data_IF_484232314817
#
_entry.id   IF_484232314817
#
_cell.length_a   1.000
_cell.length_b   1.000
_cell.length_c   1.000
_cell.angle_alpha   90.00
_cell.angle_beta   90.00
_cell.angle_gamma   90.00
#
_symmetry.space_group_name_H-M   'P 1'
#
loop_
_entity.id
_entity.type
_entity.pdbx_description
1 polymer ?
#
# COMPACT_ATOMS: atom_id res chain seq x y z
N UNK A 1 26.14 1.31 22.04
CA UNK A 1 25.94 1.45 20.71
C UNK A 1 26.08 0.26 19.80
N UNK A 2 27.14 -0.10 19.88
CA UNK A 2 27.69 -0.70 18.96
C UNK A 2 26.57 -2.17 19.02
N UNK A 3 26.55 -2.67 20.18
CA UNK A 3 25.96 -4.06 20.10
C UNK A 3 24.81 -3.63 19.47
N UNK A 4 23.28 -2.68 19.54
CA UNK A 4 22.41 -2.06 18.81
C UNK A 4 22.96 -2.35 17.31
N UNK A 5 23.87 -1.40 17.00
CA UNK A 5 24.25 -1.22 15.25
C UNK A 5 24.60 -3.16 14.78
N UNK A 6 25.01 -3.94 15.81
CA UNK A 6 25.80 -4.77 14.75
C UNK A 6 24.37 -5.79 14.73
N UNK A 7 23.24 -5.89 15.62
CA UNK A 7 22.11 -6.49 15.75
C UNK A 7 21.50 -5.98 14.62
N UNK A 8 20.97 -4.65 14.54
CA UNK A 8 20.24 -4.07 13.25
C UNK A 8 21.01 -3.99 11.92
N UNK A 9 22.14 -4.14 11.33
CA UNK A 9 22.57 -4.36 10.45
C UNK A 9 22.36 -5.28 9.93
N UNK A 10 22.26 -6.86 10.00
CA UNK A 10 21.48 -7.96 8.92
C UNK A 10 20.14 -7.68 8.70
N UNK A 11 19.04 -7.10 9.60
CA UNK A 11 17.78 -6.68 9.20
C UNK A 11 17.98 -5.42 8.14
N UNK A 12 18.64 -4.60 8.63
CA UNK A 12 18.56 -3.71 7.81
C UNK A 12 19.23 -3.94 5.88
N UNK A 13 20.48 -5.35 5.98
CA UNK A 13 20.65 -5.50 4.48
C UNK A 13 19.87 -6.50 3.61
N UNK A 14 18.46 -7.34 4.92
CA UNK A 14 17.23 -8.06 4.55
C UNK A 14 16.70 -7.03 3.79
N UNK A 15 16.56 -5.78 4.82
CA UNK A 15 15.65 -5.10 3.87
C UNK A 15 16.22 -3.97 2.73
N UNK A 16 17.24 -4.00 2.80
CA UNK A 16 17.87 -3.34 1.21
C UNK A 16 17.28 -4.31 0.38
N UNK A 17 18.38 -5.71 0.43
CA UNK A 17 18.01 -6.60 -0.34
C UNK A 17 16.71 -6.80 -0.82
N UNK A 18 15.57 -6.70 -0.48
CA UNK A 18 13.95 -6.71 -0.53
C UNK A 18 13.69 -5.51 -1.38
N UNK A 19 14.26 -4.41 -0.73
CA UNK A 19 14.23 -2.99 -1.48
C UNK A 19 14.53 -3.10 -2.96
N UNK A 20 15.72 -3.40 -2.89
CA UNK A 20 16.66 -3.56 -4.25
C UNK A 20 15.53 -4.95 -5.61
N UNK A 21 15.59 -5.85 -4.81
CA UNK A 21 14.79 -6.49 -5.58
C UNK A 21 13.50 -6.35 -6.22
N UNK A 22 12.47 -5.21 -5.45
CA UNK A 22 11.44 -4.91 -6.42
C UNK A 22 11.72 -3.35 -7.15
N UNK A 23 12.54 -2.67 -7.06
CA UNK A 23 12.67 -1.23 -7.50
C UNK A 23 13.52 -1.94 -9.08
N UNK A 24 14.78 -3.08 -9.02
CA UNK A 24 15.76 -2.76 -9.80
C UNK A 24 15.04 -3.48 -11.45
N UNK A 25 14.23 -4.84 -10.92
CA UNK A 25 13.70 -5.10 -12.29
C UNK A 25 12.98 -3.79 -12.66
N UNK A 26 12.19 -3.56 -12.22
CA UNK A 26 11.58 -2.18 -12.89
C UNK A 26 12.24 -0.95 -13.39
N UNK A 27 13.10 -0.67 -12.65
CA UNK A 27 14.13 0.39 -13.20
C UNK A 27 14.77 -0.13 -14.63
N UNK A 28 15.14 -1.19 -15.06
CA UNK A 28 15.56 -2.39 -15.59
C UNK A 28 15.14 -2.11 -17.34
N UNK A 29 13.44 -2.70 -16.71
CA UNK A 29 12.54 -2.16 -18.08
C UNK A 29 12.32 -0.81 -18.07
N UNK A 30 12.48 0.10 -17.62
CA UNK A 30 12.41 1.74 -18.48
C UNK A 30 13.70 2.02 -18.30
N UNK A 31 15.15 2.12 -18.32
CA UNK A 31 16.18 1.56 -19.10
C UNK A 31 16.27 1.18 -20.65
N UNK A 32 15.93 0.25 -20.54
CA UNK A 32 15.80 -0.84 -21.58
C UNK A 32 14.77 0.22 -22.70
N UNK A 33 13.82 0.58 -22.19
CA UNK A 33 12.82 1.72 -23.17
C UNK A 33 13.42 2.79 -23.47
N UNK A 34 14.04 3.22 -22.55
CA UNK A 34 14.38 4.51 -22.66
C UNK A 34 15.43 4.49 -23.32
N UNK A 35 16.84 3.61 -23.76
CA UNK A 35 17.85 3.33 -24.48
C UNK A 35 17.35 2.53 -26.15
N UNK A 36 16.19 2.39 -25.79
CA UNK A 36 15.76 0.90 -27.56
C UNK A 36 14.47 2.06 -27.90
N UNK A 37 13.22 2.04 -27.09
CA UNK A 37 11.64 2.50 -27.95
C UNK A 37 11.45 4.04 -28.04
N UNK A 38 11.72 4.72 -26.53
CA UNK A 38 11.57 5.40 -26.31
C UNK A 38 12.65 6.62 -25.41
N UNK A 39 13.93 7.79 -26.46
CA UNK A 39 14.71 7.93 -26.08
C UNK A 39 14.01 9.07 -25.20
N UNK A 40 15.07 9.16 -24.06
CA UNK A 40 14.56 10.33 -22.76
C UNK A 40 15.82 11.20 -23.15
N UNK A 41 15.33 12.44 -22.67
CA UNK A 41 16.35 13.78 -22.40
C UNK A 41 17.14 13.03 -21.10
N UNK A 42 18.40 13.30 -21.14
CA UNK A 42 19.54 13.54 -20.20
C UNK A 42 18.80 14.06 -19.02
N UNK A 43 17.81 14.98 -18.64
CA UNK A 43 17.21 14.80 -17.70
C UNK A 43 16.17 14.48 -16.46
N UNK A 44 15.64 13.85 -17.57
CA UNK A 44 14.39 13.03 -17.01
C UNK A 44 14.97 11.38 -16.81
N UNK A 45 16.06 11.05 -17.04
CA UNK A 45 17.21 9.59 -17.33
C UNK A 45 17.31 10.12 -15.55
N UNK A 46 18.17 11.40 -15.53
CA UNK A 46 18.95 11.44 -14.13
C UNK A 46 18.48 11.54 -13.07
N UNK A 47 16.86 12.40 -13.89
CA UNK A 47 15.87 11.99 -12.27
C UNK A 47 14.83 11.12 -12.26
N UNK A 48 15.07 9.81 -13.11
CA UNK A 48 14.47 9.02 -12.82
C UNK A 48 15.39 8.16 -11.78
N UNK A 49 17.05 7.92 -12.23
CA UNK A 49 18.18 7.33 -11.23
C UNK A 49 18.14 7.74 -10.10
N UNK A 50 17.95 9.13 -10.11
CA UNK A 50 17.77 9.39 -8.18
C UNK A 50 16.72 9.12 -7.78
N UNK A 51 15.74 9.42 -8.36
CA UNK A 51 14.55 8.98 -7.99
C UNK A 51 14.63 7.53 -7.24
N UNK A 52 14.95 6.26 -8.26
CA UNK A 52 15.05 4.69 -8.14
C UNK A 52 15.88 4.70 -6.76
N UNK A 53 17.09 5.29 -6.92
CA UNK A 53 17.98 5.25 -5.63
C UNK A 53 17.11 5.74 -4.29
N UNK A 54 16.24 6.85 -4.24
CA UNK A 54 15.54 7.42 -3.52
C UNK A 54 14.12 6.44 -2.96
N UNK A 55 13.48 5.45 -3.94
CA UNK A 55 12.75 4.31 -3.73
C UNK A 55 12.82 3.72 -3.13
N UNK A 56 14.29 2.79 -3.09
CA UNK A 56 15.22 1.57 -2.91
C UNK A 56 15.50 1.70 -1.34
N UNK A 57 16.06 3.46 -0.91
CA UNK A 57 16.38 3.77 0.57
C UNK A 57 15.16 3.65 1.48
N UNK A 58 13.87 4.91 0.79
CA UNK A 58 12.37 4.84 1.16
C UNK A 58 12.01 3.67 1.75
N UNK A 59 11.94 2.44 0.51
CA UNK A 59 11.11 1.23 0.96
C UNK A 59 12.12 0.55 1.99
N UNK A 60 13.44 0.39 2.16
CA UNK A 60 13.85 -0.11 3.17
C UNK A 60 13.67 0.12 4.87
N UNK A 61 14.21 1.37 4.94
CA UNK A 61 13.76 2.10 6.13
C UNK A 61 12.41 2.29 6.27
N UNK A 62 11.27 2.20 5.47
CA UNK A 62 9.65 2.47 5.59
C UNK A 62 9.36 0.76 5.96
N UNK A 63 9.64 -0.11 5.34
CA UNK A 63 9.30 -1.49 5.75
C UNK A 63 9.78 -1.95 6.99
N UNK A 64 11.08 -1.47 7.20
CA UNK A 64 11.58 -1.59 9.08
C UNK A 64 10.82 -0.71 10.00
N UNK A 65 10.79 0.46 9.35
CA UNK A 65 9.97 1.38 10.48
C UNK A 65 8.62 0.74 10.59
N UNK A 66 7.68 0.33 9.77
CA UNK A 66 6.26 -0.49 9.83
C UNK A 66 6.50 -1.99 11.12
N UNK A 67 7.28 -2.70 10.24
CA UNK A 67 7.75 -3.71 11.44
C UNK A 67 7.93 -3.37 12.59
N UNK A 68 8.65 -2.43 13.12
CA UNK A 68 8.92 -1.44 14.22
C UNK A 68 7.57 -1.31 15.02
N UNK A 69 6.94 -0.52 14.46
CA UNK A 69 5.53 0.34 14.88
C UNK A 69 4.26 -0.48 14.65
N UNK A 70 3.83 -0.49 13.39
CA UNK A 70 3.12 -0.68 13.19
C UNK A 70 2.40 -2.05 13.51
N UNK A 71 2.93 -3.38 13.72
CA UNK A 71 3.15 -4.18 14.33
C UNK A 71 2.90 -4.60 15.45
N UNK A 72 3.23 -4.02 16.31
CA UNK A 72 3.47 -3.99 17.55
C UNK A 72 1.97 -3.40 18.27
N UNK A 73 1.70 -2.29 17.59
CA UNK A 73 0.87 -1.55 17.46
C UNK A 73 -0.35 -1.95 17.77
N UNK A 74 -0.46 -2.74 16.28
CA UNK A 74 -1.72 -3.32 15.96
C UNK A 74 -2.33 -4.50 17.13
N UNK A 75 -0.78 -5.17 17.25
CA UNK A 75 -1.02 -6.36 18.10
C UNK A 75 -1.66 -6.22 19.57
N UNK A 76 -1.39 -5.11 19.99
CA UNK A 76 -1.34 -4.57 21.16
C UNK A 76 -2.34 -3.93 21.67
N UNK A 77 -3.03 -2.92 20.49
CA UNK A 77 -4.42 -2.20 20.44
C UNK A 77 -5.70 -3.31 20.21
N UNK A 78 -5.46 -4.40 19.15
CA UNK A 78 -6.29 -5.45 19.27
C UNK A 78 -6.09 -6.66 20.63
N UNK A 79 -5.62 -6.84 20.82
CA UNK A 79 -5.78 -7.44 22.43
C UNK A 79 -6.46 -6.94 23.82
N UNK A 80 -6.37 -5.40 23.72
CA UNK A 80 -7.23 -4.42 24.49
C UNK A 80 -8.36 -4.16 24.29
N UNK A 81 -8.99 -4.44 22.57
CA UNK A 81 -10.08 -4.37 22.23
C UNK A 81 -10.88 -5.83 22.73
N UNK A 82 -10.47 -6.54 21.97
CA UNK A 82 -11.30 -7.78 22.79
C UNK A 82 -11.07 -7.94 24.14
N UNK A 83 -10.28 -8.12 25.18
CA UNK A 83 -10.84 -7.25 26.48
C UNK A 83 -12.17 -6.78 26.65
N UNK A 84 -12.67 -5.76 25.58
CA UNK A 84 -13.89 -5.08 26.68
C UNK A 84 -14.98 -5.68 26.22
N UNK A 85 -15.11 -6.91 25.10
CA UNK A 85 -16.12 -7.62 25.43
C UNK A 85 -17.16 -6.93 25.13
N UNK A 86 -17.21 -5.64 24.58
CA UNK A 86 -18.23 -4.90 24.15
C UNK A 86 -18.53 -4.93 22.94
N UNK A 87 -19.35 -5.61 21.95
CA UNK A 87 -19.90 -5.24 20.87
C UNK A 87 -19.43 -3.89 19.65
N UNK A 88 -20.73 -2.86 20.26
CA UNK A 88 -20.25 -1.90 19.91
C UNK A 88 -18.78 -0.99 20.12
N UNK A 89 -18.25 -1.46 21.15
CA UNK A 89 -17.11 -1.06 21.32
C UNK A 89 -16.02 -1.44 19.92
N UNK A 90 -15.75 -2.82 19.99
CA UNK A 90 -14.99 -3.65 18.90
C UNK A 90 -15.72 -3.16 17.70
N UNK A 91 -16.73 -2.58 17.32
CA UNK A 91 -17.26 -2.56 15.84
C UNK A 91 -17.31 -0.93 15.72
N UNK A 92 -17.03 0.02 16.55
CA UNK A 92 -16.87 1.36 16.67
C UNK A 92 -15.26 1.95 16.45
N UNK A 93 -14.41 0.95 17.69
CA UNK A 93 -13.01 1.22 17.64
C UNK A 93 -12.15 0.07 16.39
N UNK A 94 -13.29 -0.57 16.09
CA UNK A 94 -12.43 -1.26 14.53
C UNK A 94 -12.81 -0.19 13.21
N UNK A 95 -14.14 0.05 13.29
CA UNK A 95 -14.38 1.30 11.99
C UNK A 95 -13.38 2.74 11.97
N UNK A 96 -12.94 2.84 13.37
CA UNK A 96 -12.02 4.38 13.42
C UNK A 96 -10.29 3.49 13.18
N UNK A 97 -10.20 2.13 13.98
CA UNK A 97 -8.97 1.90 13.11
C UNK A 97 -8.45 1.61 11.91
N UNK A 98 -9.41 1.25 11.32
CA UNK A 98 -9.54 0.94 9.97
C UNK A 98 -9.29 2.34 8.58
N UNK A 99 -9.99 3.35 9.23
CA UNK A 99 -10.45 4.16 8.42
C UNK A 99 -8.93 5.26 8.76
N UNK A 100 -8.78 5.59 9.69
CA UNK A 100 -7.05 6.50 10.53
C UNK A 100 -6.19 5.47 9.70
N UNK A 101 -5.62 4.33 9.74
CA UNK A 101 -5.08 3.62 9.09
C UNK A 101 -4.71 3.68 7.45
N UNK A 102 -5.66 3.82 7.04
CA UNK A 102 -6.06 4.28 5.69
C UNK A 102 -5.82 5.57 4.96
N UNK A 103 -6.11 6.58 5.70
CA UNK A 103 -6.01 7.61 5.26
C UNK A 103 -4.17 8.12 5.70
N UNK A 104 -3.95 6.93 6.58
CA UNK A 104 -1.86 7.32 6.91
C UNK A 104 -1.57 6.51 5.77
N UNK A 105 -2.35 5.73 5.02
CA UNK A 105 -1.35 4.94 3.84
C UNK A 105 -0.94 6.21 2.15
N UNK A 106 0.81 6.36 2.32
CA UNK A 106 1.06 7.03 1.48
C UNK A 106 0.31 6.62 -0.16
N UNK A 107 0.41 5.40 -0.50
CA UNK A 107 -0.31 4.88 -2.27
C UNK A 107 -1.52 5.78 -2.26
N UNK A 108 -2.31 5.50 -1.56
CA UNK A 108 -3.95 6.15 -1.28
C UNK A 108 -3.79 7.82 -1.65
N UNK A 109 -2.65 8.61 -1.28
CA UNK A 109 -2.47 10.19 -1.80
C UNK A 109 -1.79 10.27 -3.33
N UNK A 110 -1.24 9.04 -3.26
CA UNK A 110 -0.39 8.51 -5.11
C UNK A 110 -1.51 8.45 -6.08
N UNK A 111 -2.31 7.21 -5.37
CA UNK A 111 -3.67 6.96 -6.45
C UNK A 111 -4.67 8.49 -6.27
N UNK A 112 -4.91 9.09 -5.32
CA UNK A 112 -5.86 10.42 -5.23
C UNK A 112 -5.19 11.55 -6.36
N UNK A 113 -3.43 11.83 -6.33
CA UNK A 113 -3.63 12.43 -7.28
C UNK A 113 -3.24 12.33 -8.67
N UNK A 114 -3.57 10.97 -9.09
CA UNK A 114 -3.94 10.45 -10.35
C UNK A 114 -4.88 10.49 -11.29
N UNK A 115 -6.01 11.10 -10.11
CA UNK A 115 -7.59 10.86 -10.54
C UNK A 115 -8.29 11.97 -10.28
N UNK A 116 -7.96 13.51 -11.58
CA UNK A 116 -8.60 14.87 -10.93
C UNK A 116 -9.76 15.03 -11.20
N UNK A 117 -10.52 14.19 -11.92
CA UNK A 117 -12.10 14.43 -11.70
C UNK A 117 -12.85 14.30 -10.24
N UNK A 118 -12.14 13.54 -9.34
CA UNK A 118 -12.35 13.90 -7.82
C UNK A 118 -11.16 14.28 -6.96
N UNK A 119 -12.43 15.37 -5.93
CA UNK A 119 -11.56 16.22 -5.29
C UNK A 119 -10.93 14.59 -4.47
N UNK A 120 -9.38 15.31 -4.31
CA UNK A 120 -8.43 14.41 -3.32
C UNK A 120 -8.48 13.67 -1.84
N UNK A 121 -9.73 14.75 -0.86
CA UNK A 121 -9.69 14.59 0.08
C UNK A 121 -11.09 13.36 0.30
N UNK A 122 -11.84 13.49 -0.89
CA UNK A 122 -13.56 12.94 -0.83
C UNK A 122 -13.15 11.74 -1.29
N UNK A 123 -11.55 11.53 -2.02
CA UNK A 123 -11.28 10.02 -2.60
C UNK A 123 -10.42 9.17 -1.49
N UNK A 124 -9.76 9.75 -0.79
CA UNK A 124 -9.16 9.40 0.31
C UNK A 124 -10.11 9.08 1.85
N UNK A 125 -11.09 10.09 1.72
CA UNK A 125 -12.06 9.81 3.05
C UNK A 125 -13.06 8.77 2.48
N UNK A 126 -13.03 8.83 1.57
CA UNK A 126 -13.88 7.55 0.83
C UNK A 126 -13.68 6.03 0.90
N UNK A 127 -12.18 6.14 0.29
CA UNK A 127 -11.88 4.71 0.20
C UNK A 127 -11.32 4.24 1.77
N UNK A 128 -11.10 5.09 2.49
CA UNK A 128 -10.89 5.43 4.39
C UNK A 128 -11.78 4.24 4.83
N UNK A 129 -13.14 5.49 4.69
CA UNK A 129 -14.52 4.82 5.03
C UNK A 129 -15.04 3.52 4.91
N UNK A 130 -14.67 3.02 3.43
CA UNK A 130 -14.62 1.99 2.97
C UNK A 130 -13.36 0.93 3.52
N UNK A 131 -12.51 1.19 4.19
CA UNK A 131 -11.97 0.29 4.79
C UNK A 131 -12.36 0.01 5.93
N UNK A 132 -12.85 0.80 6.38
CA UNK A 132 -13.39 0.96 7.72
C UNK A 132 -14.80 0.35 8.21
N UNK A 133 -15.44 0.06 7.36
CA UNK A 133 -16.59 -0.53 7.61
C UNK A 133 -16.42 -1.99 6.81
N UNK A 134 -15.62 -2.55 6.22
CA UNK A 134 -15.17 -3.53 5.92
C UNK A 134 -14.30 -3.99 6.74
N UNK A 135 -13.88 -3.36 7.76
CA UNK A 135 -12.81 -4.28 8.86
C UNK A 135 -14.07 -4.58 9.77
N UNK A 136 -14.93 -3.37 10.12
CA UNK A 136 -15.90 -3.92 10.99
C UNK A 136 -16.63 -4.74 10.66
N UNK A 137 -17.54 -5.27 9.35
CA UNK A 137 -17.95 -6.11 8.90
C UNK A 137 -17.15 -7.72 9.23
N UNK A 138 -15.91 -7.33 8.89
CA UNK A 138 -15.17 -9.07 8.92
C UNK A 138 -15.00 -9.02 10.54
N UNK A 139 -14.63 -8.10 11.43
CA UNK A 139 -15.14 -8.38 13.01
C UNK A 139 -15.90 -8.93 13.26
N UNK A 140 -17.08 -8.21 12.69
CA UNK A 140 -18.55 -8.83 12.68
C UNK A 140 -18.78 -10.55 12.47
N UNK A 141 -18.33 -10.66 11.22
CA UNK A 141 -18.29 -12.38 10.65
C UNK A 141 -17.45 -13.15 11.84
N UNK A 142 -16.20 -12.40 12.55
CA UNK A 142 -15.37 -13.32 12.80
C UNK A 142 -16.01 -13.87 14.12
N UNK A 143 -16.44 -12.84 15.23
CA UNK A 143 -17.73 -12.78 16.34
C UNK A 143 -18.56 -13.72 16.01
N UNK A 144 -18.82 -13.50 14.72
CA UNK A 144 -20.67 -14.54 14.42
C UNK A 144 -19.99 -16.21 13.86
N UNK A 145 -18.79 -16.30 13.67
CA UNK A 145 -18.25 -17.32 13.20
C UNK A 145 -19.04 -17.80 11.55
N UNK A 146 -19.12 -16.13 10.96
CA UNK A 146 -19.41 -16.75 9.66
C UNK A 146 -18.22 -17.28 8.73
N UNK A 147 -18.54 -18.51 8.15
CA UNK A 147 -17.57 -18.28 6.58
C UNK A 147 -17.20 -17.61 5.57
N UNK A 148 -15.59 -17.00 5.54
CA UNK A 148 -14.99 -16.27 4.61
C UNK A 148 -15.90 -16.43 2.85
N UNK A 149 -15.53 -17.49 2.44
CA UNK A 149 -15.81 -17.45 1.05
C UNK A 149 -17.30 -17.17 0.81
N UNK A 150 -18.59 -16.98 0.95
CA UNK A 150 -19.55 -17.01 0.62
C UNK A 150 -19.83 -15.58 0.38
N UNK A 151 -18.94 -14.78 1.87
CA UNK A 151 -19.29 -13.77 1.78
C UNK A 151 -18.25 -12.80 0.90
N UNK A 152 -17.41 -13.33 0.77
CA UNK A 152 -16.70 -12.53 -0.56
C UNK A 152 -16.70 -13.36 -1.78
N UNK A 153 -17.52 -13.97 -2.19
CA UNK A 153 -18.46 -14.42 -3.16
C UNK A 153 -20.08 -13.27 -3.47
N UNK A 154 -20.38 -13.01 -2.65
CA UNK A 154 -21.71 -12.25 -2.30
C UNK A 154 -20.88 -10.38 -2.68
N UNK A 155 -20.35 -10.07 -2.17
CA UNK A 155 -19.47 -8.35 -2.57
C UNK A 155 -18.62 -8.49 -3.30
N UNK A 156 -18.12 -9.55 -3.92
CA UNK A 156 -17.54 -9.37 -5.15
C UNK A 156 -18.55 -9.25 -6.39
N UNK A 157 -19.65 -10.62 -6.10
CA UNK A 157 -20.79 -10.65 -7.18
C UNK A 157 -21.50 -9.27 -6.71
N UNK A 158 -21.23 -8.55 -5.69
CA UNK A 158 -22.17 -7.08 -5.43
C UNK A 158 -20.72 -5.97 -6.51
N UNK A 159 -19.28 -5.96 -6.44
CA UNK A 159 -18.20 -5.55 -7.00
C UNK A 159 -18.67 -5.53 -8.55
N UNK A 160 -18.93 -6.56 -9.38
CA UNK A 160 -19.04 -6.65 -10.43
C UNK A 160 -20.17 -6.27 -11.16
N UNK A 161 -21.21 -6.19 -10.22
CA UNK A 161 -22.57 -5.84 -10.44
C UNK A 161 -22.16 -3.98 -10.76
N UNK A 162 -21.75 -3.20 -9.46
CA UNK A 162 -21.63 -2.01 -9.57
C UNK A 162 -20.71 -1.65 -11.31
N UNK A 163 -19.67 -2.72 -11.59
CA UNK A 163 -18.39 -1.98 -12.33
C UNK A 163 -19.38 -2.53 -13.45
N UNK A 164 -21.04 -2.91 -14.02
CA UNK A 164 -21.09 -2.39 -15.51
C UNK A 164 -22.21 -1.64 -15.43
N UNK A 165 -22.21 -0.12 -14.09
CA UNK A 165 -22.53 0.86 -14.49
C UNK A 165 -21.31 1.91 -14.22
N UNK A 166 -20.30 2.00 -14.29
CA UNK A 166 -19.46 2.61 -14.21
C UNK A 166 -18.87 3.26 -15.10
N UNK A 167 -18.33 3.98 -15.50
CA UNK A 167 -17.44 4.30 -16.80
C UNK A 167 -16.03 4.07 -17.00
N UNK A 168 -15.44 3.71 -18.27
CA UNK A 168 -14.63 2.42 -18.14
C UNK A 168 -13.14 3.11 -17.37
N UNK A 169 -13.03 4.31 -17.51
CA UNK A 169 -12.03 5.29 -16.95
C UNK A 169 -11.50 4.65 -14.98
N UNK A 170 -12.70 4.79 -14.45
CA UNK A 170 -12.82 4.34 -13.13
C UNK A 170 -12.85 2.73 -12.73
N UNK A 171 -12.88 2.01 -13.50
CA UNK A 171 -12.81 0.49 -13.16
C UNK A 171 -11.25 0.18 -12.79
N UNK A 172 -10.04 0.66 -13.49
CA UNK A 172 -8.98 0.77 -13.46
C UNK A 172 -8.67 0.91 -11.95
N UNK A 173 -9.07 2.64 -11.50
CA UNK A 173 -8.61 3.11 -10.49
C UNK A 173 -9.66 2.47 -9.67
N UNK A 174 -11.07 2.03 -9.67
CA UNK A 174 -11.26 0.81 -8.48
C UNK A 174 -10.94 0.07 -8.04
N UNK A 175 -10.49 -0.93 -9.39
CA UNK A 175 -9.89 -1.98 -8.94
C UNK A 175 -8.39 -2.00 -8.27
N UNK A 176 -7.57 -0.38 -8.05
CA UNK A 176 -6.11 -0.36 -7.69
C UNK A 176 -6.21 -0.27 -6.50
N UNK A 177 -7.70 0.55 -6.40
CA UNK A 177 -7.90 1.07 -4.88
C UNK A 177 -7.64 0.14 -4.10
N UNK A 178 -8.48 -1.26 -4.13
CA UNK A 178 -7.99 -2.25 -3.36
C UNK A 178 -7.06 -2.51 -3.19
N UNK A 179 -6.04 -2.57 -4.17
CA UNK A 179 -4.43 -3.00 -3.89
C UNK A 179 -3.91 -2.22 -2.90
N UNK A 180 -3.97 -0.83 -3.28
CA UNK A 180 -3.74 0.81 -2.90
C UNK A 180 -4.09 0.28 -0.71
N UNK A 181 -5.06 -0.26 -0.51
CA UNK A 181 -5.53 -0.40 0.82
C UNK A 181 -4.31 -1.46 1.83
N UNK A 182 -3.42 -2.57 0.53
CA UNK A 182 -3.04 -3.56 1.22
C UNK A 182 -1.66 -3.00 1.53
N UNK A 183 -1.38 -1.78 1.44
CA UNK A 183 0.11 -1.04 1.16
C UNK A 183 0.76 -1.94 2.72
N UNK A 184 1.82 -1.00 2.54
CA UNK A 184 2.51 -1.45 3.47
C UNK A 184 2.99 -0.84 5.14
N UNK A 185 1.95 -0.07 5.13
CA UNK A 185 1.56 0.20 6.73
C UNK A 185 -0.09 -0.33 7.25
N UNK A 186 -1.01 -0.65 6.36
CA UNK A 186 -2.08 -0.88 6.43
C UNK A 186 -2.05 -2.42 6.86
N UNK A 187 -1.05 -3.09 5.97
CA UNK A 187 -1.35 -5.12 6.06
C UNK A 187 -0.86 -5.02 7.34
N UNK A 188 0.51 -4.95 7.42
CA UNK A 188 1.25 -5.16 8.78
C UNK A 188 0.05 -4.76 10.38
N UNK A 189 -0.08 -3.77 10.22
CA UNK A 189 -1.56 -3.29 11.64
C UNK A 189 -2.64 -4.06 11.29
N UNK A 190 -3.35 -4.33 9.93
CA UNK A 190 -4.83 -4.92 10.22
C UNK A 190 -4.59 -6.92 10.70
N UNK A 191 -3.14 -7.14 10.34
CA UNK A 191 -3.04 -8.27 10.30
C UNK A 191 -2.79 -8.62 11.94
N UNK A 192 -1.88 -7.53 12.59
CA UNK A 192 -1.87 -8.21 14.15
C UNK A 192 -2.96 -7.56 14.84
N UNK A 193 -3.70 -6.80 14.42
CA UNK A 193 -4.54 -6.69 14.86
C UNK A 193 -5.93 -7.42 14.75
N UNK A 194 -6.09 -8.35 13.96
CA UNK A 194 -6.68 -10.01 13.56
C UNK A 194 -6.18 -10.66 14.69
N UNK A 195 -4.88 -10.23 14.55
CA UNK A 195 -4.49 -11.56 15.57
C UNK A 195 -4.62 -11.22 17.02
N UNK A 196 -4.46 -10.10 17.01
CA UNK A 196 -5.08 -9.34 18.85
C UNK A 196 -6.69 -9.98 18.54
N UNK A 197 -7.50 -9.75 17.86
CA UNK A 197 -8.80 -10.39 17.76
C UNK A 197 -8.94 -11.61 18.18
N UNK A 198 -8.54 -12.44 16.91
CA UNK A 198 -8.81 -13.55 17.30
C UNK A 198 -8.16 -14.49 18.31
N UNK A 199 -7.74 -13.78 19.30
CA UNK A 199 -7.09 -14.54 20.52
C UNK A 199 -8.04 -14.83 21.56
N UNK A 200 -9.26 -14.24 21.64
CA UNK A 200 -9.96 -14.57 21.80
C UNK A 200 -10.67 -16.29 21.83
N UNK A 201 -10.64 -16.33 20.79
CA UNK A 201 -11.06 -17.99 20.07
C UNK A 201 -9.62 -18.67 19.97
N UNK A 202 -9.98 -19.77 21.12
CA UNK A 202 -9.00 -20.03 21.07
C UNK A 202 -8.80 -21.52 20.12
N UNK A 203 -9.26 -20.99 18.72
CA UNK A 203 -9.30 -21.88 17.53
C UNK A 203 -8.63 -21.94 16.82
N UNK A 204 -8.04 -23.64 15.65
CA UNK A 204 -7.05 -23.24 15.14
C UNK A 204 -7.13 -22.55 13.85
N UNK A 205 -8.36 -21.61 13.87
CA UNK A 205 -9.26 -21.10 12.90
C UNK A 205 -8.47 -19.66 12.76
N UNK A 206 -7.96 -19.51 13.76
CA UNK A 206 -7.14 -18.16 14.10
C UNK A 206 -6.74 -16.87 13.01
N UNK A 207 -5.55 -17.86 12.85
CA UNK A 207 -4.54 -17.39 11.60
C UNK A 207 -5.34 -16.84 10.47
N UNK A 208 -6.42 -17.70 9.54
CA UNK A 208 -7.52 -18.08 8.45
C UNK A 208 -8.23 -16.66 8.84
N UNK A 209 -8.48 -16.59 10.08
CA UNK A 209 -9.56 -15.27 10.16
C UNK A 209 -8.77 -13.85 10.13
N UNK A 210 -7.66 -14.08 10.24
CA UNK A 210 -6.42 -13.05 10.17
C UNK A 210 -6.22 -12.33 8.85
N UNK A 211 -6.27 -13.45 8.20
CA UNK A 211 -5.89 -13.24 6.66
C UNK A 211 -7.35 -12.81 6.12
N UNK A 212 -8.09 -12.98 6.34
CA UNK A 212 -9.96 -12.96 6.29
C UNK A 212 -9.86 -11.48 6.40
N UNK A 213 -9.34 -10.44 6.87
CA UNK A 213 -9.77 -9.43 7.33
C UNK A 213 -8.98 -8.43 6.24
N UNK A 214 -7.79 -8.88 5.79
CA UNK A 214 -7.43 -8.01 4.84
C UNK A 214 -7.85 -8.37 3.64
N UNK A 215 -8.39 -9.39 2.81
CA UNK A 215 -9.32 -9.88 1.97
C UNK A 215 -10.48 -8.79 1.47
N UNK A 216 -11.48 -8.95 2.94
CA UNK A 216 -12.64 -8.15 3.09
C UNK A 216 -12.51 -6.55 3.03
N UNK A 217 -11.29 -6.20 3.99
CA UNK A 217 -10.68 -4.92 3.69
C UNK A 217 -10.31 -4.23 2.20
N UNK A 218 -10.36 -5.22 1.39
CA UNK A 218 -9.79 -4.50 0.08
C UNK A 218 -10.95 -4.36 -1.02
N UNK A 219 -12.13 -4.98 -0.59
CA UNK A 219 -13.38 -4.70 -0.94
C UNK A 219 -14.44 -3.27 -0.73
N UNK A 220 -13.68 -3.14 0.47
CA UNK A 220 -14.18 -1.85 0.67
C UNK A 220 -13.80 -0.85 -0.06
N UNK A 221 -12.86 -0.54 -0.11
CA UNK A 221 -12.44 0.69 -1.19
C UNK A 221 -12.61 0.52 -2.53
N UNK A 222 -12.65 -0.50 -3.32
CA UNK A 222 -13.20 -1.42 -4.69
C UNK A 222 -14.51 -0.33 -4.92
N UNK A 223 -15.70 -0.82 -3.67
CA UNK A 223 -17.05 -0.72 -3.80
C UNK A 223 -16.84 1.02 -3.27
N UNK A 224 -16.12 1.80 -2.89
CA UNK A 224 -16.36 3.21 -2.64
C UNK A 224 -16.07 4.11 -3.52
N UNK A 225 -14.90 3.34 -4.29
CA UNK A 225 -14.46 3.96 -5.68
C UNK A 225 -15.61 4.00 -7.04
N UNK A 226 -16.35 2.67 -6.78
CA UNK A 226 -17.24 2.35 -8.00
C UNK A 226 -18.21 3.50 -7.64
N UNK A 227 -18.90 3.79 -6.46
CA UNK A 227 -19.84 4.62 -5.90
C UNK A 227 -19.72 6.03 -6.00
N UNK A 228 -18.39 6.22 -6.34
CA UNK A 228 -17.94 7.90 -6.27
C UNK A 228 -17.81 7.71 -8.16
N UNK A 229 -17.53 6.62 -8.86
CA UNK A 229 -17.34 6.73 -10.25
C UNK A 229 -18.95 7.13 -10.88
N UNK A 230 -19.56 6.45 -10.20
CA UNK A 230 -21.53 6.66 -10.50
C UNK A 230 -21.53 8.05 -10.02
N UNK A 231 -21.16 8.79 -8.73
CA UNK A 231 -21.75 9.64 -8.40
C UNK A 231 -21.44 11.25 -9.37
N UNK A 232 -19.76 11.15 -9.27
CA UNK A 232 -18.88 11.83 -9.98
C UNK A 232 -19.44 11.78 -11.47
N UNK A 233 -19.39 10.87 -12.62
CA UNK A 233 -19.82 11.20 -13.68
C UNK A 233 -18.90 11.85 -14.57
N UNK A 234 -17.63 11.50 -14.37
CA UNK A 234 -16.30 12.12 -14.78
C UNK A 234 -16.57 11.48 -16.43
N UNK A 235 -17.12 12.46 -16.98
CA UNK A 235 -17.59 12.59 -18.69
C UNK A 235 -16.33 13.17 -19.38
N UNK A 236 -15.83 14.24 -18.48
CA UNK A 236 -14.60 15.40 -19.14
C UNK A 236 -13.64 15.46 -18.89
N UNK A 237 -12.91 14.65 -17.90
CA UNK A 237 -11.40 14.81 -17.45
C UNK A 237 -10.74 14.44 -18.09
N UNK A 238 -9.99 15.66 -18.65
CA UNK A 238 -8.81 15.12 -19.78
C UNK A 238 -7.64 15.05 -18.69
N UNK A 239 -6.98 13.95 -18.99
CA UNK A 239 -5.76 14.09 -18.30
C UNK A 239 -4.84 15.18 -18.80
N UNK A 240 -4.12 15.56 -18.21
CA UNK A 240 -3.42 16.94 -18.77
C UNK A 240 -1.59 16.24 -17.63
N UNK A 241 -1.28 15.53 -18.79
CA UNK A 241 -0.19 14.82 -18.16
C UNK A 241 1.02 16.47 -17.65
N UNK A 242 1.37 15.93 -16.33
CA UNK A 242 2.23 16.57 -15.96
C UNK A 242 3.43 17.18 -16.55
N UNK A 243 4.14 18.47 -16.37
CA UNK A 243 5.13 18.93 -17.01
C UNK A 243 6.36 18.43 -16.89
N UNK A 244 7.23 18.14 -17.55
CA UNK A 244 8.27 17.03 -17.40
C UNK A 244 9.39 17.91 -16.80
N UNK A 245 10.34 17.66 -16.38
CA UNK A 245 11.24 18.66 -15.17
C UNK A 245 12.38 18.64 -16.76
N UNK A 246 12.40 19.47 -17.01
CA UNK A 246 14.13 20.03 -17.56
C UNK A 246 14.97 20.60 -16.79
N UNK A 247 16.26 19.87 -16.84
CA UNK A 247 17.06 19.73 -15.79
C UNK A 247 18.59 20.08 -16.75
N UNK A 248 19.09 21.17 -16.49
CA UNK A 248 20.32 21.55 -17.15
C UNK A 248 21.29 21.11 -17.05
N UNK A 249 21.46 21.55 -15.27
CA UNK A 249 22.74 21.20 -14.50
C UNK A 249 22.13 20.16 -13.55
N UNK A 250 23.34 20.06 -12.44
CA UNK A 250 23.37 19.00 -11.30
C UNK A 250 22.60 20.05 -10.39
N UNK A 251 22.93 21.98 -10.40
CA UNK A 251 22.12 22.71 -9.15
C UNK A 251 20.85 21.98 -9.40
N UNK A 252 20.23 22.51 -10.72
CA UNK A 252 18.68 22.37 -11.21
C UNK A 252 18.43 20.69 -10.54
N UNK A 253 19.03 20.05 -11.05
CA UNK A 253 18.64 18.43 -10.24
C UNK A 253 18.64 18.54 -9.10
N UNK A 254 19.36 19.18 -7.99
CA UNK A 254 19.14 19.23 -6.49
C UNK A 254 17.84 20.02 -6.37
N UNK A 255 18.12 21.23 -6.95
CA UNK A 255 16.93 21.66 -6.22
C UNK A 255 15.62 21.70 -6.56
N UNK A 256 15.09 20.72 -8.06
CA UNK A 256 14.13 20.04 -8.11
C UNK A 256 13.37 18.90 -6.96
N UNK A 257 14.33 18.52 -6.76
CA UNK A 257 14.36 17.79 -5.28
C UNK A 257 13.90 18.06 -3.95
N UNK A 258 14.89 19.02 -3.65
CA UNK A 258 15.29 19.99 -2.66
C UNK A 258 13.82 21.14 -2.39
N UNK A 259 13.24 21.57 -3.68
CA UNK A 259 12.23 22.18 -3.67
C UNK A 259 10.60 21.02 -2.73
N UNK A 260 10.53 19.87 -3.82
CA UNK A 260 9.79 19.03 -3.20
C UNK A 260 9.78 18.91 -2.24
N UNK A 261 10.78 18.40 -1.07
CA UNK A 261 11.07 17.68 0.10
C UNK A 261 10.44 17.96 1.04
N UNK A 262 10.30 19.56 1.41
CA UNK A 262 9.46 19.92 2.51
C UNK A 262 7.78 20.00 2.48
N UNK A 263 7.18 19.70 1.15
CA UNK A 263 5.78 19.42 0.83
C UNK A 263 5.37 18.05 1.03
N UNK A 264 6.88 17.34 1.14
CA UNK A 264 6.35 15.83 1.43
C UNK A 264 6.56 15.44 3.01
N UNK A 265 7.28 15.93 3.12
CA UNK A 265 7.53 16.21 5.14
C UNK A 265 6.37 16.55 5.55
N UNK A 266 5.69 17.72 5.18
CA UNK A 266 4.69 18.34 5.57
C UNK A 266 3.27 16.88 5.42
N UNK A 267 3.29 16.75 4.35
CA UNK A 267 1.87 15.76 3.92
C UNK A 267 2.26 14.48 4.42
N UNK A 268 3.42 13.55 4.66
CA UNK A 268 3.52 12.47 5.49
C UNK A 268 3.30 12.40 6.83
N UNK A 269 3.54 13.78 7.33
CA UNK A 269 3.80 14.12 9.11
C UNK A 269 2.00 13.98 9.37
N UNK A 270 1.15 15.14 8.47
CA UNK A 270 0.19 15.25 8.28
C UNK A 270 -0.51 13.26 8.10
N UNK A 271 0.01 12.49 7.26
CA UNK A 271 -1.08 11.24 7.53
C UNK A 271 -0.82 10.59 8.52
N UNK A 272 0.31 10.53 9.64
CA UNK A 272 1.12 9.77 10.31
C UNK A 272 0.25 10.26 11.64
N UNK A 273 0.08 11.56 11.83
CA UNK A 273 -0.46 12.34 12.72
C UNK A 273 -1.91 11.51 13.50
N UNK A 274 -2.49 11.09 12.67
CA UNK A 274 -4.00 10.30 13.38
C UNK A 274 -3.73 9.19 14.05
N UNK A 275 -2.78 8.65 13.13
CA UNK A 275 -2.16 7.26 14.11
C UNK A 275 -1.52 7.16 15.26
N UNK A 276 -0.69 8.18 15.49
CA UNK A 276 0.06 8.67 16.22
C UNK A 276 -0.67 8.91 17.47
N UNK A 277 -2.00 10.03 17.12
CA UNK A 277 -2.81 10.04 18.06
C UNK A 277 -3.59 9.61 19.09
N UNK A 278 -4.13 8.60 17.85
CA UNK A 278 -4.98 7.59 18.06
C UNK A 278 -4.23 6.29 18.84
N UNK A 279 -3.14 6.15 19.24
CA UNK A 279 -1.69 5.15 19.74
C UNK A 279 -1.95 5.81 20.84
N UNK A 280 -1.35 7.15 21.21
CA UNK A 280 -1.38 7.88 22.38
C UNK A 280 -2.40 8.24 23.02
N UNK A 281 -3.91 7.99 22.74
CA UNK A 281 -4.72 8.13 23.20
C UNK A 281 -4.70 6.65 24.10
N UNK A 282 -4.56 5.38 23.13
CA UNK A 282 -4.91 4.16 23.47
C UNK A 282 -3.54 3.89 24.59
N UNK A 283 -2.32 4.47 24.50
CA UNK A 283 -1.53 4.42 25.04
C UNK A 283 -1.84 4.72 26.84
N UNK A 284 -2.74 5.79 26.92
CA UNK A 284 -3.09 6.43 28.08
C UNK A 284 -3.90 5.91 28.46
N UNK A 285 -5.27 5.04 27.93
CA UNK A 285 -6.66 4.63 28.45
C UNK A 285 -6.30 3.47 28.86
N UNK A 286 -5.65 1.99 28.36
CA UNK A 286 -5.55 0.97 28.21
C UNK A 286 -4.09 0.46 27.92
N UNK A 287 -3.16 0.84 27.40
CA UNK A 287 -2.18 -0.05 27.13
C UNK A 287 -1.14 0.12 28.14
N UNK A 288 -1.08 1.27 28.13
CA UNK A 288 -0.11 1.64 30.15
C UNK A 288 1.39 0.63 29.60
N UNK A 289 2.25 0.56 28.27
CA UNK A 289 3.27 0.23 28.08
C UNK A 289 5.10 0.72 28.35
N UNK A 290 5.39 -0.36 28.67
CA UNK A 290 6.52 0.44 29.21
C UNK A 290 7.52 1.26 27.90
N UNK A 291 8.42 2.40 29.17
CA UNK A 291 9.16 3.13 27.89
C UNK A 291 9.62 2.31 27.03
N UNK A 292 10.78 1.50 27.23
CA UNK A 292 11.57 0.90 26.32
C UNK A 292 10.51 0.41 25.11
N UNK A 293 9.48 -0.36 25.55
CA UNK A 293 8.78 -0.73 23.99
C UNK A 293 8.30 0.61 23.76
N UNK A 294 7.59 1.79 24.18
CA UNK A 294 7.41 2.91 23.64
C UNK A 294 8.45 3.54 22.81
N UNK A 295 9.54 3.12 23.04
CA UNK A 295 10.65 3.70 22.79
C UNK A 295 11.28 3.09 21.30
N UNK A 296 11.00 2.24 21.36
CA UNK A 296 10.92 1.20 19.75
C UNK A 296 10.07 1.55 18.78
N UNK A 297 8.69 1.61 19.02
CA UNK A 297 7.62 2.28 18.22
C UNK A 297 7.76 3.39 17.79
N UNK A 298 8.36 4.44 18.80
CA UNK A 298 8.71 5.86 18.44
C UNK A 298 10.02 5.88 16.90
N UNK A 299 10.86 5.06 17.38
CA UNK A 299 11.99 4.53 16.60
C UNK A 299 11.40 4.12 15.30
N UNK A 300 10.67 3.24 15.30
CA UNK A 300 9.76 2.91 14.25
C UNK A 300 9.37 3.82 13.03
N UNK A 301 8.29 4.43 14.11
CA UNK A 301 7.61 5.70 13.34
C UNK A 301 8.72 6.51 12.56
N UNK A 302 9.63 7.00 13.34
CA UNK A 302 10.90 7.85 12.73
C UNK A 302 11.29 7.24 11.76
N UNK A 303 11.53 5.60 11.31
CA UNK A 303 12.32 5.31 10.26
C UNK A 303 11.16 4.85 9.21
N UNK A 304 9.81 5.12 9.82
CA UNK A 304 8.41 5.12 8.81
C UNK A 304 8.68 6.11 7.80
N UNK A 305 8.41 7.72 9.02
CA UNK A 305 8.69 9.00 8.32
C UNK A 305 9.78 9.28 7.05
N UNK A 306 10.55 9.03 7.64
CA UNK A 306 11.85 9.40 6.94
C UNK A 306 11.70 8.15 5.23
N UNK A 307 11.51 7.32 5.70
CA UNK A 307 11.32 6.19 4.37
C UNK A 307 10.17 6.85 3.80
N UNK A 308 9.09 7.32 4.04
CA UNK A 308 8.25 7.45 3.22
C UNK A 308 8.23 9.02 2.52
N UNK A 309 8.66 9.63 3.15
CA UNK A 309 9.24 10.51 2.43
C UNK A 309 9.91 10.80 1.49
N UNK A 310 11.74 9.52 1.66
CA UNK A 310 12.32 9.42 0.54
C UNK A 310 11.50 8.94 -0.43
N UNK A 311 10.08 7.81 -0.36
CA UNK A 311 9.86 7.30 -1.24
C UNK A 311 9.32 8.37 -2.36
N UNK A 312 8.04 8.53 -1.31
CA UNK A 312 7.16 9.92 -2.16
C UNK A 312 8.08 10.79 -3.05
N UNK A 313 9.05 11.66 -2.39
CA UNK A 313 9.87 12.12 -3.52
C UNK A 313 10.93 11.55 -4.53
N UNK A 314 11.28 10.41 -4.41
CA UNK A 314 11.68 9.48 -5.40
C UNK A 314 10.76 9.03 -6.31
N UNK A 315 9.22 8.76 -6.02
CA UNK A 315 8.23 8.27 -6.50
C UNK A 315 7.60 9.23 -8.07
N UNK A 316 7.10 10.43 -7.06
CA UNK A 316 6.78 11.67 -7.68
C UNK A 316 7.42 12.74 -8.62
N UNK A 317 8.98 12.78 -8.23
CA UNK A 317 9.59 13.61 -8.89
C UNK A 317 10.64 13.09 -9.71
N UNK A 318 10.98 11.71 -9.51
CA UNK A 318 11.67 10.61 -10.24
C UNK A 318 10.93 9.61 -11.08
N UNK A 319 10.20 8.90 -10.86
CA UNK A 319 9.39 7.64 -11.44
C UNK A 319 8.27 8.13 -12.44
N UNK A 320 7.49 9.28 -11.71
CA UNK A 320 6.16 9.61 -12.65
C UNK A 320 6.18 10.33 -13.61
N UNK A 321 7.21 11.35 -13.67
CA UNK A 321 7.68 11.90 -15.25
C UNK A 321 8.33 11.11 -16.16
N UNK A 322 9.17 9.97 -15.92
CA UNK A 322 9.65 9.35 -16.76
C UNK A 322 8.69 8.05 -17.07
N UNK A 323 7.70 7.55 -16.18
CA UNK A 323 6.70 6.49 -16.35
C UNK A 323 5.38 7.42 -17.60
N UNK A 324 5.29 8.92 -17.31
CA UNK A 324 4.50 9.38 -18.28
C UNK A 324 4.79 10.06 -19.60
N UNK A 325 6.47 9.96 -19.57
CA UNK A 325 6.59 10.36 -20.60
C UNK A 325 6.78 9.08 -21.81
N UNK A 326 7.09 7.95 -20.94
CA UNK A 326 7.15 6.61 -21.73
C UNK A 326 5.79 6.01 -22.21
N UNK A 327 4.69 6.34 -21.02
CA UNK A 327 3.37 6.32 -22.01
C UNK A 327 2.53 6.62 -23.15
N UNK A 328 2.89 7.74 -23.12
CA UNK A 328 2.86 8.71 -23.96
C UNK A 328 3.65 8.19 -25.36
N UNK A 329 4.76 8.23 -25.25
CA UNK A 329 5.91 7.66 -26.18
C UNK A 329 4.96 6.86 -26.90
N UNK A 330 5.01 5.69 -26.23
CA UNK A 330 4.69 4.07 -26.55
C UNK A 330 3.20 4.02 -27.01
N UNK A 331 1.93 5.19 -26.73
CA UNK A 331 0.81 5.35 -27.11
C UNK A 331 0.78 5.70 -28.61
N UNK A 332 1.87 7.13 -28.76
CA UNK A 332 2.06 7.40 -30.18
C UNK A 332 2.59 6.51 -31.24
N UNK A 333 3.04 5.55 -30.91
CA UNK A 333 4.20 4.25 -31.77
C UNK A 333 2.39 3.59 -33.11
N UNK A 334 3.35 3.45 -33.90
CA UNK A 334 2.46 2.38 -34.97
C UNK A 334 2.18 0.89 -34.18
N UNK A 335 2.97 0.77 -33.40
CA UNK A 335 3.09 -0.74 -32.85
C UNK A 335 2.79 -0.95 -31.39
N UNK A 336 1.98 0.30 -31.33
CA UNK A 336 0.95 0.23 -29.77
C UNK A 336 0.97 -1.02 -28.59
N UNK A 337 0.25 -1.85 -29.65
CA UNK A 337 0.29 -3.46 -29.02
C UNK A 337 1.35 -3.37 -28.06
N UNK A 338 2.35 -2.77 -28.04
CA UNK A 338 3.55 -3.63 -26.97
C UNK A 338 3.43 -3.19 -25.58
N UNK A 339 2.73 -2.05 -25.54
CA UNK A 339 2.02 -1.96 -24.18
C UNK A 339 1.38 -3.23 -23.29
N UNK A 340 0.84 -3.93 -24.40
CA UNK A 340 0.58 -5.03 -22.81
C UNK A 340 1.11 -5.87 -22.55
N UNK A 341 2.83 -6.55 -23.48
CA UNK A 341 3.62 -7.31 -23.19
C UNK A 341 4.61 -6.35 -22.06
N UNK A 342 4.66 -5.00 -22.27
CA UNK A 342 5.34 -3.80 -21.78
C UNK A 342 4.60 -4.15 -19.85
N UNK A 343 3.49 -3.90 -20.31
CA UNK A 343 2.84 -3.80 -18.67
C UNK A 343 2.69 -4.96 -18.08
N UNK A 344 2.16 -6.49 -19.07
CA UNK A 344 2.58 -7.63 -18.40
C UNK A 344 3.65 -7.73 -17.29
N UNK A 345 4.53 -7.32 -18.47
CA UNK A 345 6.24 -7.96 -17.40
C UNK A 345 6.24 -6.66 -16.25
N UNK A 346 5.85 -5.38 -16.40
CA UNK A 346 5.91 -4.68 -14.86
C UNK A 346 5.05 -5.23 -14.41
N UNK A 347 3.90 -5.11 -14.41
CA UNK A 347 2.70 -6.27 -13.39
C UNK A 347 2.91 -7.67 -12.63
N UNK A 348 4.01 -8.03 -13.56
CA UNK A 348 4.78 -9.22 -12.79
C UNK A 348 5.52 -9.27 -11.86
N UNK A 349 6.76 -7.94 -11.86
CA UNK A 349 7.16 -7.31 -11.26
C UNK A 349 7.08 -6.75 -10.37
N UNK A 350 5.69 -5.82 -10.04
CA UNK A 350 5.32 -5.30 -8.92
C UNK A 350 4.39 -6.45 -8.06
N UNK A 351 3.96 -7.30 -8.46
CA UNK A 351 3.59 -8.08 -8.17
C UNK A 351 4.18 -9.08 -6.93
N UNK A 352 5.28 -9.65 -7.86
CA UNK A 352 6.40 -10.21 -7.00
C UNK A 352 6.84 -9.46 -5.95
N UNK A 353 7.25 -8.16 -5.97
CA UNK A 353 7.45 -7.60 -4.83
C UNK A 353 6.98 -7.15 -4.05
N UNK A 354 5.15 -7.32 -4.14
CA UNK A 354 4.11 -7.03 -2.86
C UNK A 354 4.63 -7.84 -1.71
N UNK A 355 4.95 -7.12 -0.37
CA UNK A 355 4.89 -7.49 0.58
C UNK A 355 3.63 -8.57 0.93
N UNK A 356 2.26 -8.24 1.09
CA UNK A 356 1.09 -8.42 0.90
C UNK A 356 1.05 -9.68 0.24
N UNK A 357 1.72 -9.83 -1.03
CA UNK A 357 1.60 -11.22 -1.66
C UNK A 357 2.57 -12.12 -1.07
N UNK A 358 3.61 -12.05 -0.45
CA UNK A 358 4.69 -12.76 -0.07
C UNK A 358 4.10 -13.19 1.36
N UNK A 359 3.25 -12.61 2.13
CA UNK A 359 2.48 -12.63 3.61
C UNK A 359 1.51 -14.07 3.13
N UNK A 360 0.71 -13.72 2.10
CA UNK A 360 0.06 -14.93 1.43
C UNK A 360 0.25 -15.93 1.26
N UNK A 361 1.46 -15.82 0.65
CA UNK A 361 1.70 -17.10 -0.42
C UNK A 361 2.55 -18.31 1.13
N UNK A 362 3.32 -17.75 2.06
CA UNK A 362 3.80 -18.04 3.63
C UNK A 362 2.57 -18.48 4.42
N UNK A 363 1.42 -17.85 4.21
CA UNK A 363 0.46 -18.11 4.98
C UNK A 363 -0.43 -19.55 4.27
N UNK A 364 -0.43 -19.70 2.77
CA UNK A 364 -0.92 -20.83 2.09
C UNK A 364 -0.33 -22.08 2.61
N UNK A 365 0.86 -21.92 2.29
CA UNK A 365 1.99 -22.60 2.83
C UNK A 365 2.21 -23.46 4.23
N UNK A 366 1.59 -22.81 4.99
CA UNK A 366 1.71 -22.76 6.73
C UNK A 366 0.06 -23.80 6.69
N UNK A 367 -1.22 -23.47 5.82
CA UNK A 367 -2.80 -23.86 5.62
C UNK A 367 -1.94 -24.72 5.78
N UNK A 368 -1.79 -25.48 4.82
CA UNK A 368 -1.84 -26.55 3.89
C UNK A 368 -0.48 -27.01 4.24
N UNK A 369 0.36 -27.08 5.35
CA UNK A 369 1.17 -27.74 5.94
C UNK A 369 2.19 -28.14 4.89
N UNK A 370 2.57 -27.30 4.07
CA UNK A 370 3.55 -27.17 2.97
C UNK A 370 3.29 -28.01 1.71
N UNK A 371 1.77 -28.62 1.36
CA UNK A 371 1.33 -29.23 0.30
C UNK A 371 1.20 -28.06 -0.83
N UNK A 372 0.96 -26.86 -0.51
CA UNK A 372 1.41 -25.58 -1.38
C UNK A 372 2.44 -25.02 -0.95
N UNK A 373 3.62 -25.20 -1.93
CA UNK A 373 4.65 -23.97 -1.40
C UNK A 373 4.65 -22.88 -1.85
N UNK A 374 5.17 -21.84 -0.95
CA UNK A 374 5.12 -20.28 -1.01
C UNK A 374 5.62 -20.04 -2.53
N UNK A 375 6.57 -21.08 -3.57
CA UNK A 375 6.69 -20.81 -4.39
C UNK A 375 5.88 -20.98 -5.45
N UNK A 376 5.95 -22.17 -5.42
CA UNK A 376 3.86 -23.08 -6.16
C UNK A 376 2.83 -21.50 -6.03
N UNK A 377 2.88 -20.99 -5.21
CA UNK A 377 2.06 -20.16 -5.22
C UNK A 377 1.81 -19.26 -5.47
N UNK A 378 3.39 -18.18 -5.44
CA UNK A 378 3.75 -17.52 -6.64
C UNK A 378 3.70 -17.32 -7.41
N UNK A 379 4.52 -18.78 -7.99
CA UNK A 379 4.12 -18.97 -9.75
C UNK A 379 2.87 -18.70 -10.19
N UNK A 380 1.70 -19.53 -9.35
CA UNK A 380 0.16 -19.41 -9.87
C UNK A 380 -0.39 -18.41 -10.18
N UNK A 381 0.26 -16.90 -8.92
CA UNK A 381 -0.30 -16.02 -8.72
C UNK A 381 -0.02 -14.78 -9.98
N UNK A 382 1.11 -15.03 -10.07
CA UNK A 382 2.27 -14.52 -11.57
C UNK A 382 1.21 -14.64 -13.07
N UNK A 383 0.84 -16.10 -12.89
CA UNK A 383 0.58 -16.83 -14.50
C UNK A 383 -1.17 -16.14 -14.44
N UNK A 384 -1.20 -16.11 -13.06
CA UNK A 384 -2.91 -15.33 -13.04
C UNK A 384 -3.42 -14.10 -13.54
N UNK A 385 -2.54 -13.49 -12.97
CA UNK A 385 -2.51 -11.84 -13.52
C UNK A 385 -1.69 -11.76 -14.80
N UNK A 386 -1.42 -12.36 -15.47
CA UNK A 386 -0.56 -12.13 -16.85
C UNK A 386 -2.30 -12.70 -18.14
N UNK A 387 -3.07 -13.00 -17.46
CA UNK A 387 -3.95 -12.87 -18.22
C UNK A 387 -4.81 -12.32 -18.09
N UNK A 388 -4.91 -11.39 -16.83
CA UNK A 388 -5.81 -9.89 -17.25
C UNK A 388 -5.33 -8.68 -17.22
#
# INVERSE_FOLDING_TARGET
>A
MDAILKASLPKLREKLLEALQAVLPIAAIVLVLCFTIAPVSPSILLCFLLGAAMIVLGIMFFTLGAEMSMTPMGERVGAVLTRSRKLPVILGVGFLLGFLITISEPDLQVLANQVPSIPNQTLIFSVAAGVGLFLTVAFLRMLLGVALPPLLVAFYGLVFVLAAFVPREFLAVAFDSGGVTTGPMTVPFIMALGVGVSAIRSDRHAADDSFGLVAMCSIGPILAVLILGIVFRASDSTYIPPVLPEVSDSVELWQLFHVSLPTYLKEIAGSLLPIIVMFGIFQFVALHMDGRSLGRIAVGLAYTYVGLVLFLTGANVGFMPAGNYLGQVLAGQSFRWIIIPIGMLIGYFIVKAEPAVYVLNKQVEEVTDGAISAQAMGTAHEIGRAHV
#
